data_IF_354447456794
#
_entry.id   IF_354447456794
#
_cell.length_a   1.000
_cell.length_b   1.000
_cell.length_c   1.000
_cell.angle_alpha   90.00
_cell.angle_beta   90.00
_cell.angle_gamma   90.00
#
_symmetry.space_group_name_H-M   'P 1'
#
loop_
_entity.id
_entity.type
_entity.pdbx_description
1 polymer ?
#
# COMPACT_ATOMS: atom_id res chain seq x y z
N UNK A 1 25.64 -3.73 -40.50
CA UNK A 1 26.79 -4.41 -39.85
C UNK A 1 27.38 -2.67 -38.66
N UNK A 2 26.95 -3.44 -37.46
CA UNK A 2 27.69 -2.99 -36.42
C UNK A 2 27.49 -3.56 -34.75
N UNK A 3 27.41 -4.96 -34.55
CA UNK A 3 27.49 -5.09 -33.07
C UNK A 3 27.88 -5.12 -31.95
N UNK A 4 27.93 -4.38 -30.95
CA UNK A 4 28.95 -3.89 -29.99
C UNK A 4 29.05 -4.45 -28.92
N UNK A 5 29.65 -5.63 -28.65
CA UNK A 5 29.21 -6.47 -27.03
C UNK A 5 30.64 -6.11 -26.40
N UNK A 6 30.14 -5.69 -25.33
CA UNK A 6 31.10 -5.01 -23.90
C UNK A 6 31.30 -6.55 -23.06
N UNK A 7 32.79 -7.45 -23.25
CA UNK A 7 32.67 -8.09 -22.22
C UNK A 7 33.34 -7.28 -21.21
N UNK A 8 32.82 -7.75 -19.89
CA UNK A 8 33.89 -7.46 -18.74
C UNK A 8 34.39 -8.81 -17.80
N UNK A 9 35.80 -8.72 -18.03
CA UNK A 9 36.50 -9.66 -17.56
C UNK A 9 36.74 -9.08 -15.82
N UNK A 10 36.19 -9.95 -14.73
CA UNK A 10 36.68 -9.74 -13.50
C UNK A 10 37.64 -10.80 -13.06
N UNK A 11 38.64 -10.08 -12.34
CA UNK A 11 40.19 -11.26 -12.31
C UNK A 11 40.00 -11.25 -10.74
N UNK A 12 39.69 -13.02 -10.30
CA UNK A 12 39.70 -13.43 -9.09
C UNK A 12 41.45 -13.51 -8.81
N UNK A 13 41.58 -12.69 -7.68
CA UNK A 13 43.22 -13.28 -6.82
C UNK A 13 42.66 -13.95 -6.08
N UNK A 14 43.61 -15.14 -5.96
CA UNK A 14 43.77 -16.61 -4.92
C UNK A 14 44.69 -15.77 -3.97
N UNK A 15 44.31 -15.82 -2.71
CA UNK A 15 45.39 -16.13 -1.36
C UNK A 15 44.57 -16.75 0.08
N UNK A 16 45.09 -17.74 0.21
CA UNK A 16 45.02 -18.67 1.00
C UNK A 16 46.38 -18.36 1.82
N UNK A 17 46.54 -18.24 3.52
CA UNK A 17 47.15 -19.25 4.33
C UNK A 17 47.14 -19.43 5.97
N UNK A 18 46.45 -20.25 6.27
CA UNK A 18 46.83 -20.69 7.67
C UNK A 18 46.77 -20.00 8.74
N UNK A 19 46.16 -21.36 9.85
CA UNK A 19 45.86 -21.27 11.22
C UNK A 19 46.86 -21.49 12.23
N UNK A 20 47.04 -21.33 13.44
CA UNK A 20 46.10 -22.14 14.35
C UNK A 20 45.85 -21.68 16.09
N UNK A 21 45.29 -22.71 16.42
CA UNK A 21 44.32 -22.92 17.64
C UNK A 21 44.78 -22.05 19.11
N UNK A 22 44.03 -22.09 20.12
CA UNK A 22 43.84 -22.05 21.62
C UNK A 22 42.93 -22.18 22.32
N UNK A 23 42.93 -23.23 23.17
CA UNK A 23 42.08 -23.73 23.59
C UNK A 23 41.53 -23.17 25.31
N UNK A 24 40.61 -23.50 26.16
CA UNK A 24 40.16 -23.14 27.32
C UNK A 24 38.83 -22.42 27.39
N UNK A 25 38.35 -22.16 28.27
CA UNK A 25 37.40 -23.67 29.30
C UNK A 25 36.44 -23.40 29.60
N UNK A 26 35.64 -24.33 31.07
CA UNK A 26 34.65 -24.32 31.13
C UNK A 26 33.45 -23.00 32.15
N UNK A 27 32.42 -23.43 31.72
CA UNK A 27 31.53 -22.99 33.23
C UNK A 27 30.58 -21.99 33.64
N UNK A 28 29.62 -21.80 33.47
CA UNK A 28 28.17 -21.85 34.53
C UNK A 28 27.22 -20.84 33.93
N UNK A 29 25.91 -21.52 33.98
CA UNK A 29 24.92 -21.53 34.84
C UNK A 29 23.78 -20.62 35.16
N UNK A 30 22.42 -20.82 34.78
CA UNK A 30 21.39 -20.40 35.36
C UNK A 30 20.99 -18.90 35.32
N UNK A 31 19.63 -18.83 34.84
CA UNK A 31 18.82 -17.88 35.40
C UNK A 31 17.70 -17.52 34.41
N UNK A 32 16.17 -18.56 34.10
CA UNK A 32 15.42 -18.28 34.66
C UNK A 32 14.71 -16.41 34.94
N UNK A 33 14.02 -16.54 33.54
CA UNK A 33 12.63 -15.49 34.44
C UNK A 33 11.76 -15.86 33.20
N UNK A 34 10.80 -16.36 33.00
CA UNK A 34 9.61 -16.92 32.44
C UNK A 34 8.65 -15.37 33.14
N UNK A 35 8.63 -14.77 32.01
CA UNK A 35 6.93 -13.82 32.60
C UNK A 35 5.83 -14.06 31.47
N UNK A 36 4.91 -14.19 31.80
CA UNK A 36 3.64 -14.81 31.23
C UNK A 36 3.09 -13.65 30.93
N UNK A 37 3.00 -13.20 29.86
CA UNK A 37 1.76 -12.23 29.58
C UNK A 37 0.44 -12.80 28.91
N UNK A 38 -0.47 -12.53 29.76
CA UNK A 38 -1.49 -13.22 29.90
C UNK A 38 -2.58 -12.72 28.61
N UNK A 39 -3.45 -13.48 27.45
CA UNK A 39 -3.86 -13.18 27.01
C UNK A 39 -4.92 -12.05 27.25
N UNK A 40 -5.42 -11.01 26.99
CA UNK A 40 -6.55 -10.51 27.33
C UNK A 40 -7.68 -10.78 26.10
N UNK A 41 -8.56 -11.73 26.24
CA UNK A 41 -9.79 -11.76 25.91
C UNK A 41 -10.68 -10.14 25.66
N UNK A 42 -10.61 -9.71 24.65
CA UNK A 42 -11.46 -8.71 24.73
C UNK A 42 -13.10 -8.72 23.88
N UNK A 43 -14.09 -8.89 24.67
CA UNK A 43 -15.42 -9.41 24.05
C UNK A 43 -15.83 -8.16 23.60
N UNK A 44 -16.39 -8.56 22.55
CA UNK A 44 -17.42 -7.60 22.03
C UNK A 44 -18.65 -7.63 22.35
N UNK A 45 -19.48 -6.81 23.22
CA UNK A 45 -20.63 -6.58 23.25
C UNK A 45 -21.49 -6.32 22.03
N UNK A 46 -21.72 -6.81 20.97
CA UNK A 46 -22.96 -6.09 20.23
C UNK A 46 -24.32 -5.88 20.95
N UNK A 47 -24.04 -4.86 20.55
CA UNK A 47 -25.95 -4.28 20.67
C UNK A 47 -26.41 -4.06 19.78
N UNK A 48 -27.64 -5.35 19.96
CA UNK A 48 -28.95 -5.25 19.14
C UNK A 48 -30.08 -4.47 19.08
N UNK A 49 -30.29 -3.60 17.94
CA UNK A 49 -31.04 -2.50 17.94
C UNK A 49 -32.15 -3.23 17.34
N UNK A 50 -33.53 -3.90 17.62
CA UNK A 50 -34.60 -4.48 16.76
C UNK A 50 -35.27 -3.00 16.26
N UNK A 51 -35.56 -3.81 14.89
CA UNK A 51 -36.01 -3.52 13.46
C UNK A 51 -37.79 -2.29 13.62
N UNK A 52 -37.80 -1.68 13.38
CA UNK A 52 -38.95 -0.82 13.07
C UNK A 52 -39.78 -1.25 11.02
N UNK A 53 -40.51 -2.03 10.84
CA UNK A 53 -41.19 -2.14 10.26
C UNK A 53 -42.68 -1.19 10.47
N UNK A 54 -42.89 -0.44 9.51
CA UNK A 54 -44.16 0.49 9.49
C UNK A 54 -44.09 1.36 8.20
N UNK A 55 -45.17 0.44 7.19
CA UNK A 55 -45.54 1.61 5.75
C UNK A 55 -46.69 2.39 6.27
N UNK A 56 -46.94 3.17 5.12
CA UNK A 56 -48.21 3.76 4.88
C UNK A 56 -47.91 4.98 4.22
N UNK A 57 -48.75 4.95 3.62
CA UNK A 57 -49.25 6.56 2.39
C UNK A 57 -48.86 8.38 3.29
N UNK A 58 -48.80 8.98 2.39
CA UNK A 58 -50.29 9.47 1.80
C UNK A 58 -49.47 10.48 0.39
N UNK A 59 -50.80 11.21 -0.25
CA UNK A 59 -50.77 11.87 -1.33
C UNK A 59 -51.53 12.92 -1.40
N UNK A 60 -50.95 14.02 -1.61
CA UNK A 60 -51.78 15.49 -2.36
C UNK A 60 -51.83 16.63 -1.63
N UNK A 61 -51.18 17.69 -2.63
CA UNK A 61 -51.84 18.93 -2.26
C UNK A 61 -50.76 20.45 -2.16
N UNK A 62 -50.20 21.12 -3.27
CA UNK A 62 -51.13 21.63 -4.09
C UNK A 62 -51.25 22.92 -3.81
N UNK A 63 -49.88 23.81 -3.80
CA UNK A 63 -50.32 25.49 -4.32
C UNK A 63 -50.24 26.86 -3.91
N UNK A 64 -49.36 27.63 -4.03
CA UNK A 64 -49.66 28.96 -4.32
C UNK A 64 -48.18 29.76 -3.70
N UNK A 65 -48.08 31.02 -4.71
CA UNK A 65 -47.11 32.22 -4.45
C UNK A 65 -45.64 32.14 -3.86
N UNK A 66 -44.79 32.65 -4.72
CA UNK A 66 -44.77 33.99 -5.32
C UNK A 66 -43.67 34.70 -4.70
N UNK A 67 -42.64 34.90 -5.32
CA UNK A 67 -41.61 35.48 -4.94
C UNK A 67 -40.19 35.45 -5.80
N UNK A 68 -40.40 36.10 -6.82
CA UNK A 68 -38.94 36.61 -7.43
C UNK A 68 -37.92 38.03 -6.37
N UNK A 69 -36.76 36.82 -6.14
CA UNK A 69 -35.77 37.59 -6.08
C UNK A 69 -34.05 36.90 -6.56
N UNK A 70 -34.09 37.89 -8.21
CA UNK A 70 -32.82 38.48 -8.81
C UNK A 70 -31.48 38.78 -7.95
N UNK A 71 -30.87 37.83 -7.46
CA UNK A 71 -29.74 38.02 -6.71
C UNK A 71 -28.78 37.29 -7.04
N UNK A 72 -28.13 37.61 -8.20
CA UNK A 72 -26.95 37.07 -9.33
C UNK A 72 -25.81 37.67 -8.49
N UNK A 73 -25.49 37.08 -7.13
CA UNK A 73 -24.05 36.45 -6.84
C UNK A 73 -23.16 35.92 -7.66
N UNK A 74 -22.58 36.74 -7.63
CA UNK A 74 -21.40 36.37 -8.92
C UNK A 74 -20.37 36.24 -7.30
N UNK A 75 -20.64 34.78 -6.45
CA UNK A 75 -19.21 34.44 -5.82
C UNK A 75 -17.97 34.52 -7.08
N UNK A 76 -16.92 35.52 -7.01
CA UNK A 76 -15.70 34.83 -7.29
C UNK A 76 -15.57 33.78 -5.93
N UNK A 77 -15.92 32.49 -6.21
CA UNK A 77 -14.96 31.44 -5.96
C UNK A 77 -13.54 31.34 -6.40
N UNK A 78 -12.42 32.05 -5.75
CA UNK A 78 -11.36 31.87 -5.18
C UNK A 78 -10.92 30.39 -5.65
N UNK A 79 -10.33 29.92 -6.97
CA UNK A 79 -10.26 28.19 -6.70
C UNK A 79 -9.61 28.34 -5.54
N UNK A 80 -10.55 27.28 -4.54
CA UNK A 80 -9.53 26.59 -3.55
C UNK A 80 -8.06 26.30 -4.04
N UNK A 81 -7.03 27.09 -3.05
CA UNK A 81 -5.43 26.06 -3.85
C UNK A 81 -5.62 24.79 -4.67
N UNK A 82 -5.42 24.63 -5.21
CA UNK A 82 -5.48 23.23 -5.50
C UNK A 82 -4.60 22.35 -4.54
N UNK A 83 -4.83 21.74 -3.90
CA UNK A 83 -3.77 21.50 -2.48
C UNK A 83 -2.48 21.34 -3.34
N UNK A 84 -1.40 22.08 -2.37
CA UNK A 84 -0.10 22.75 -3.14
C UNK A 84 0.78 21.47 -3.57
N UNK A 85 0.46 20.66 -4.30
CA UNK A 85 1.54 19.96 -5.11
C UNK A 85 2.34 20.25 -6.03
N UNK A 86 3.87 20.56 -5.53
CA UNK A 86 4.51 21.34 -6.46
C UNK A 86 5.11 20.05 -7.83
N UNK A 87 4.56 20.16 -9.22
CA UNK A 87 4.41 19.90 -10.48
C UNK A 87 5.69 19.23 -10.96
N UNK A 88 6.90 20.45 -10.30
CA UNK A 88 8.05 20.93 -11.07
C UNK A 88 8.96 19.58 -11.80
N UNK A 89 9.23 19.82 -12.70
CA UNK A 89 10.40 18.14 -13.03
C UNK A 89 9.09 16.76 -12.97
N UNK A 90 7.85 16.95 -13.32
CA UNK A 90 6.95 15.89 -13.52
C UNK A 90 6.80 16.10 -15.33
N UNK A 91 6.87 14.44 -15.74
CA UNK A 91 6.76 14.00 -16.94
C UNK A 91 5.69 13.21 -17.23
N UNK A 92 4.79 14.00 -18.00
CA UNK A 92 2.84 13.74 -18.33
C UNK A 92 2.88 12.70 -19.26
N UNK A 93 4.35 11.87 -19.19
CA UNK A 93 4.08 10.62 -19.92
C UNK A 93 4.45 9.44 -18.67
N UNK A 94 4.24 9.55 -17.62
CA UNK A 94 4.62 8.53 -16.17
C UNK A 94 3.63 8.90 -15.44
N UNK A 95 3.27 10.23 -15.71
CA UNK A 95 1.90 9.93 -14.60
C UNK A 95 1.09 11.63 -14.76
N UNK A 96 -0.11 11.37 -14.46
CA UNK A 96 -1.15 12.19 -14.50
C UNK A 96 -1.24 12.78 -12.61
N UNK A 97 -0.53 14.57 -13.07
CA UNK A 97 -0.28 15.58 -12.07
C UNK A 97 -2.04 15.70 -11.32
N UNK A 98 -2.97 15.84 -12.26
CA UNK A 98 -4.19 15.94 -11.43
C UNK A 98 -4.96 15.09 -10.51
N UNK A 99 -4.44 13.71 -11.26
CA UNK A 99 -4.97 12.43 -10.18
C UNK A 99 -4.19 12.28 -9.00
N UNK A 100 -3.14 13.12 -9.06
CA UNK A 100 -1.96 13.29 -7.34
C UNK A 100 -3.14 14.91 -7.03
N UNK A 101 -3.25 15.74 -7.74
CA UNK A 101 -3.91 16.90 -7.03
C UNK A 101 -5.73 16.26 -6.36
N UNK A 102 -5.70 15.30 -7.41
CA UNK A 102 -7.69 15.10 -6.70
C UNK A 102 -7.26 14.41 -5.18
N UNK A 103 -6.48 13.50 -4.90
CA UNK A 103 -5.81 12.86 -3.54
C UNK A 103 -5.41 13.85 -3.02
N UNK A 104 -4.47 14.43 -3.05
CA UNK A 104 -4.27 15.53 -2.01
C UNK A 104 -5.31 16.64 -1.62
N UNK A 105 -6.40 16.85 -2.88
CA UNK A 105 -7.57 17.53 -1.88
C UNK A 105 -8.65 17.03 -1.23
N UNK A 106 -8.56 15.32 -1.43
CA UNK A 106 -9.59 14.39 -1.09
C UNK A 106 -8.89 14.29 1.03
N UNK A 107 -7.14 14.33 0.82
CA UNK A 107 -6.56 14.68 2.19
C UNK A 107 -6.69 15.81 2.71
N UNK A 108 -6.88 17.13 1.73
CA UNK A 108 -7.15 18.21 2.83
C UNK A 108 -8.47 18.26 3.77
N UNK A 109 -9.40 17.71 2.83
CA UNK A 109 -10.88 17.84 3.52
C UNK A 109 -11.01 16.46 4.22
N UNK A 110 -10.21 15.80 4.36
CA UNK A 110 -10.25 14.69 5.56
C UNK A 110 -11.42 13.63 4.93
N UNK A 111 -11.78 13.58 3.50
CA UNK A 111 -12.29 12.24 3.27
C UNK A 111 -12.11 11.15 3.41
N UNK A 112 -12.04 10.78 4.41
CA UNK A 112 -11.22 9.11 4.73
C UNK A 112 -12.49 7.94 4.18
N UNK A 113 -13.78 7.78 4.14
CA UNK A 113 -14.45 7.21 3.38
C UNK A 113 -14.47 7.25 1.63
N UNK A 114 -14.77 8.16 1.24
CA UNK A 114 -14.49 8.50 -0.37
C UNK A 114 -12.64 7.91 -0.63
N UNK A 115 -11.85 8.34 -0.10
CA UNK A 115 -10.42 7.74 -0.35
C UNK A 115 -10.13 6.14 -0.24
N UNK A 116 -10.90 5.40 1.12
CA UNK A 116 -11.23 4.15 1.00
C UNK A 116 -11.18 3.54 -0.22
N UNK A 117 -12.23 3.90 -0.56
CA UNK A 117 -13.00 3.60 -2.01
C UNK A 117 -12.40 3.68 -3.32
N UNK A 118 -11.80 5.05 -3.28
CA UNK A 118 -10.91 5.40 -4.94
C UNK A 118 -9.52 4.67 -4.56
N UNK A 119 -8.94 4.78 -3.53
CA UNK A 119 -7.65 3.85 -3.42
C UNK A 119 -7.77 2.42 -2.53
N UNK A 120 -8.40 1.72 -3.19
CA UNK A 120 -9.04 -0.29 -3.10
C UNK A 120 -7.46 -0.88 -3.07
N UNK A 121 -6.52 -0.05 -4.10
CA UNK A 121 -5.13 -0.43 -3.27
C UNK A 121 -4.46 -0.75 -2.40
N UNK A 122 -4.93 -0.13 -1.82
CA UNK A 122 -4.27 -0.14 -0.37
C UNK A 122 -4.99 -0.65 0.70
N UNK A 123 -4.94 -1.32 2.04
CA UNK A 123 -5.81 -1.73 2.75
C UNK A 123 -6.76 -0.50 3.46
N UNK A 124 -7.88 -0.64 4.03
CA UNK A 124 -8.70 0.87 4.40
C UNK A 124 -7.79 1.21 5.63
N UNK A 125 -7.51 0.76 6.75
CA UNK A 125 -6.67 1.22 7.66
C UNK A 125 -5.49 1.96 7.46
N UNK A 126 -4.58 1.34 6.57
CA UNK A 126 -3.95 2.36 5.78
C UNK A 126 -4.20 3.89 5.80
N UNK A 127 -5.07 3.82 4.83
CA UNK A 127 -5.88 5.15 4.50
C UNK A 127 -6.22 5.90 5.91
N UNK A 128 -6.99 5.68 6.53
CA UNK A 128 -6.95 6.17 7.58
C UNK A 128 -5.83 6.65 8.55
N UNK A 129 -4.86 6.07 8.80
CA UNK A 129 -3.61 5.94 9.81
C UNK A 129 -2.69 7.20 8.47
N UNK A 130 -2.19 6.59 7.61
CA UNK A 130 -1.05 6.95 6.80
C UNK A 130 -1.62 7.90 5.70
N UNK A 131 -3.26 8.18 5.30
CA UNK A 131 -3.70 9.37 5.28
C UNK A 131 -4.44 11.09 5.58
N UNK A 132 -5.43 10.41 6.47
CA UNK A 132 -5.89 11.23 6.91
C UNK A 132 -5.09 11.53 8.23
N UNK A 133 -5.09 10.36 8.93
CA UNK A 133 -4.01 10.53 10.54
C UNK A 133 -2.60 11.60 9.84
N UNK A 134 -1.99 11.31 8.97
CA UNK A 134 -0.81 12.01 8.54
C UNK A 134 -0.83 13.45 7.61
N UNK A 135 -2.28 13.95 7.62
CA UNK A 135 -2.65 15.13 6.61
C UNK A 135 -1.79 16.21 6.12
N UNK A 136 -1.87 17.15 7.45
CA UNK A 136 -0.61 18.15 7.54
C UNK A 136 0.81 17.48 6.80
N UNK A 137 1.65 16.63 7.21
CA UNK A 137 2.78 16.19 7.02
C UNK A 137 2.83 15.94 5.44
N UNK A 138 1.58 15.27 4.78
CA UNK A 138 1.05 14.89 3.43
C UNK A 138 1.83 16.14 2.43
N UNK A 139 0.73 16.86 3.07
CA UNK A 139 0.83 18.45 2.27
C UNK A 139 2.25 18.98 2.71
N UNK A 140 2.77 18.91 3.31
CA UNK A 140 4.11 19.23 3.53
C UNK A 140 5.22 18.69 2.56
N UNK A 141 4.90 17.62 2.57
CA UNK A 141 5.81 16.79 1.44
C UNK A 141 5.50 17.23 -0.04
N UNK A 142 4.09 17.18 -0.59
CA UNK A 142 4.23 17.76 -1.73
C UNK A 142 4.26 19.18 -2.17
N UNK A 143 4.30 19.96 -1.20
CA UNK A 143 5.31 21.44 -1.56
C UNK A 143 6.13 21.23 -2.14
N UNK A 144 7.50 20.23 -1.60
CA UNK A 144 8.69 19.92 -2.70
C UNK A 144 8.37 19.55 -3.62
N UNK A 145 9.56 19.69 -4.25
CA UNK A 145 9.83 19.69 -5.99
C UNK A 145 9.78 17.76 -6.15
N UNK A 146 9.39 16.94 -6.89
CA UNK A 146 9.51 15.61 -6.75
C UNK A 146 10.70 15.32 -7.61
N UNK A 147 10.92 14.03 -7.15
CA UNK A 147 12.01 13.35 -7.73
C UNK A 147 11.48 12.27 -8.82
N UNK A 148 12.40 11.99 -9.87
CA UNK A 148 11.63 10.27 -10.15
C UNK A 148 13.02 9.86 -9.75
N UNK A 149 12.45 8.52 -8.61
CA UNK A 149 13.19 7.28 -8.50
C UNK A 149 13.17 6.13 -9.53
N UNK A 150 12.93 4.84 -8.51
CA UNK A 150 13.25 3.65 -9.96
C UNK A 150 11.66 3.47 -9.83
N UNK A 151 10.77 3.40 -8.89
CA UNK A 151 9.39 2.98 -8.71
C UNK A 151 8.59 3.80 -8.98
N UNK A 152 8.72 5.09 -9.07
CA UNK A 152 7.71 6.09 -9.42
C UNK A 152 8.18 7.38 -9.07
N UNK A 153 7.30 8.62 -8.74
CA UNK A 153 7.84 9.94 -8.50
C UNK A 153 7.63 9.91 -6.92
N UNK A 154 8.69 10.81 -6.07
CA UNK A 154 8.46 11.02 -4.92
C UNK A 154 8.83 12.55 -4.74
N UNK A 155 7.88 12.83 -3.84
CA UNK A 155 7.96 14.31 -2.78
C UNK A 155 8.69 13.57 -1.32
N UNK A 156 9.05 14.69 -0.74
CA UNK A 156 9.94 14.83 0.31
C UNK A 156 11.08 13.74 0.55
N UNK A 157 11.54 13.91 -0.55
CA UNK A 157 12.64 12.70 -0.67
C UNK A 157 13.71 13.12 0.65
N UNK A 158 14.41 14.20 0.52
CA UNK A 158 15.05 14.53 1.82
C UNK A 158 14.14 14.54 3.14
N UNK A 159 12.92 14.01 3.69
CA UNK A 159 12.38 14.71 4.67
C UNK A 159 12.13 13.14 5.34
N UNK A 160 11.44 13.47 6.58
CA UNK A 160 10.57 12.35 7.42
C UNK A 160 9.55 11.90 6.75
N UNK A 161 8.60 12.35 5.54
CA UNK A 161 7.68 12.32 5.94
C UNK A 161 7.76 12.17 3.38
N UNK A 162 8.08 10.82 3.19
CA UNK A 162 7.62 11.16 1.55
C UNK A 162 6.42 10.63 1.46
N UNK A 163 6.08 10.95 0.13
CA UNK A 163 4.72 10.36 -0.58
C UNK A 163 5.05 9.96 -2.23
N UNK A 164 5.28 8.30 -2.17
CA UNK A 164 5.67 8.31 -3.42
C UNK A 164 4.49 7.23 -4.21
N UNK A 165 4.49 8.22 -5.69
CA UNK A 165 3.48 7.57 -6.59
C UNK A 165 4.12 6.74 -7.57
N UNK A 166 3.91 5.43 -7.11
CA UNK A 166 4.02 3.96 -8.09
C UNK A 166 4.03 4.28 -9.52
N UNK A 167 4.47 3.84 -10.43
CA UNK A 167 4.23 3.82 -12.01
C UNK A 167 3.04 3.63 -11.98
N UNK A 168 2.67 1.98 -11.42
CA UNK A 168 0.92 1.63 -11.98
C UNK A 168 0.32 2.71 -10.99
N UNK A 169 0.34 3.68 -10.18
CA UNK A 169 -0.57 4.56 -9.93
C UNK A 169 -0.35 5.93 -10.59
N UNK A 170 0.51 6.25 -11.15
CA UNK A 170 0.37 7.12 -11.89
C UNK A 170 -0.15 7.58 -13.56
N UNK A 171 -0.25 6.31 -13.95
CA UNK A 171 -1.39 6.17 -15.18
C UNK A 171 -2.78 5.95 -14.40
N UNK A 172 -3.48 6.05 -13.21
CA UNK A 172 -4.74 6.14 -12.78
C UNK A 172 -5.29 7.44 -12.55
N UNK A 173 -6.31 7.54 -13.12
CA UNK A 173 -6.91 8.46 -12.62
C UNK A 173 -7.65 9.44 -11.46
N UNK A 174 -6.75 8.41 -10.47
CA UNK A 174 -7.26 8.86 -9.05
C UNK A 174 -5.62 7.96 -8.67
N UNK A 175 -4.90 9.02 -8.10
CA UNK A 175 -3.30 8.28 -7.37
C UNK A 175 -3.58 7.53 -5.90
N UNK A 176 -2.91 6.65 -5.60
CA UNK A 176 -2.91 6.30 -4.34
C UNK A 176 -1.53 5.81 -3.54
N UNK A 177 -0.88 6.85 -3.78
CA UNK A 177 0.26 7.08 -3.03
C UNK A 177 1.03 6.09 -1.87
N UNK A 178 1.83 5.78 -2.18
CA UNK A 178 2.81 5.50 -0.50
C UNK A 178 3.17 6.52 0.25
N UNK A 179 3.24 6.37 1.21
CA UNK A 179 3.17 7.47 2.23
C UNK A 179 3.97 6.83 3.44
N UNK A 180 5.46 7.21 3.08
CA UNK A 180 6.40 6.73 4.38
C UNK A 180 6.47 7.61 5.75
N UNK A 181 6.40 7.24 6.51
CA UNK A 181 6.58 8.09 7.80
C UNK A 181 7.63 8.02 8.42
N UNK A 182 8.14 9.00 8.95
CA UNK A 182 9.23 8.92 10.33
C UNK A 182 11.05 7.79 9.64
N UNK A 183 10.49 8.19 8.42
CA UNK A 183 11.88 7.25 7.62
C UNK A 183 11.81 6.09 7.73
N UNK A 184 10.96 5.56 7.89
CA UNK A 184 10.43 3.78 8.04
C UNK A 184 10.54 4.12 6.64
N UNK A 185 10.88 3.32 5.54
CA UNK A 185 10.88 2.66 4.60
C UNK A 185 10.33 1.27 4.37
N UNK A 186 10.08 0.67 6.00
CA UNK A 186 9.77 -1.05 5.38
C UNK A 186 7.58 -0.76 5.61
N UNK A 187 7.78 -1.58 4.50
CA UNK A 187 6.17 -1.88 4.37
C UNK A 187 5.58 -2.40 5.40
N UNK A 188 4.32 -1.98 5.55
CA UNK A 188 3.49 -2.09 6.87
C UNK A 188 3.17 -3.59 6.92
N UNK A 189 2.98 -4.44 7.95
CA UNK A 189 2.64 -5.96 7.52
C UNK A 189 0.72 -5.86 6.97
N UNK A 190 0.32 -4.68 6.90
CA UNK A 190 -1.42 -4.74 6.41
C UNK A 190 -1.70 -4.35 5.05
N UNK A 191 -0.31 -3.70 4.51
CA UNK A 191 0.27 -3.75 3.18
C UNK A 191 0.48 -4.91 2.58
N UNK A 192 1.30 -5.82 2.97
CA UNK A 192 1.71 -6.72 2.62
C UNK A 192 0.37 -8.12 2.38
N UNK A 193 -0.29 -7.88 3.43
CA UNK A 193 -1.17 -8.93 3.61
C UNK A 193 -2.65 -8.41 2.21
N UNK A 194 -2.82 -7.12 2.52
CA UNK A 194 -3.77 -6.39 1.22
C UNK A 194 -3.06 -7.36 -0.19
N UNK A 195 -1.91 -6.94 -0.33
CA UNK A 195 -0.96 -7.41 -1.37
C UNK A 195 -1.31 -8.55 -1.95
N UNK A 196 -1.12 -9.66 -0.83
CA UNK A 196 -1.32 -11.15 -1.30
C UNK A 196 -2.87 -11.62 -1.43
N UNK A 197 -3.76 -10.96 -0.73
CA UNK A 197 -5.12 -10.83 -1.14
C UNK A 197 -5.76 -10.62 -2.31
N UNK A 198 -5.26 -9.43 -2.49
CA UNK A 198 -5.47 -8.93 -3.67
C UNK A 198 -5.08 -9.47 -4.93
N UNK A 199 -3.41 -10.70 -4.92
CA UNK A 199 -3.22 -11.48 -5.50
C UNK A 199 -4.22 -12.63 -5.95
N UNK A 200 -4.34 -13.21 -4.61
CA UNK A 200 -4.95 -14.22 -4.63
C UNK A 200 -6.70 -13.88 -5.49
N UNK A 201 -7.30 -13.26 -5.08
CA UNK A 201 -8.65 -13.19 -5.62
C UNK A 201 -8.28 -13.12 -7.15
N UNK A 202 -7.73 -11.97 -7.24
CA UNK A 202 -7.33 -11.76 -8.50
C UNK A 202 -7.33 -12.95 -9.58
N UNK A 203 -6.21 -13.87 -8.97
CA UNK A 203 -6.05 -15.57 -9.78
C UNK A 203 -7.24 -16.17 -9.62
N UNK A 204 -7.70 -16.14 -8.24
CA UNK A 204 -9.52 -16.44 -8.30
C UNK A 204 -10.48 -16.35 -9.67
N UNK A 205 -10.21 -15.16 -10.05
CA UNK A 205 -11.04 -14.96 -11.20
C UNK A 205 -12.50 -13.63 -10.09
N UNK A 206 -12.10 -13.36 -8.77
CA UNK A 206 -12.95 -12.64 -7.87
C UNK A 206 -11.86 -11.34 -7.72
N UNK A 207 -11.21 -10.28 -8.58
CA UNK A 207 -10.50 -9.12 -8.21
C UNK A 207 -11.34 -8.20 -7.57
N UNK A 208 -10.66 -6.93 -6.23
CA UNK A 208 -10.87 -6.87 -5.53
C UNK A 208 -11.70 -5.45 -6.56
N UNK A 209 -11.05 -4.94 -7.45
CA UNK A 209 -11.99 -4.08 -8.22
C UNK A 209 -11.35 -4.41 -9.97
N UNK A 210 -12.41 -4.20 -10.90
CA UNK A 210 -12.04 -4.75 -12.50
C UNK A 210 -10.93 -4.12 -13.08
N UNK A 211 -10.55 -2.98 -12.23
CA UNK A 211 -9.47 -2.57 -13.11
C UNK A 211 -8.10 -3.25 -12.76
N UNK A 212 -8.06 -4.20 -11.22
CA UNK A 212 -7.07 -4.81 -10.50
C UNK A 212 -6.43 -6.12 -12.16
N UNK A 213 -5.36 -5.28 -12.44
CA UNK A 213 -5.15 -6.81 -13.91
C UNK A 213 -3.75 -6.60 -13.63
N UNK A 214 -3.00 -7.86 -14.21
CA UNK A 214 -1.99 -8.16 -13.77
C UNK A 214 -0.90 -7.03 -14.92
N UNK A 215 -1.74 -6.68 -15.78
CA UNK A 215 -0.72 -5.28 -16.75
C UNK A 215 -0.76 -4.10 -16.06
N UNK A 216 -1.98 -3.80 -15.56
CA UNK A 216 -2.05 -2.23 -14.51
C UNK A 216 -1.52 -2.02 -13.49
N UNK A 217 -1.78 -3.30 -12.76
CA UNK A 217 -1.02 -3.73 -11.45
C UNK A 217 -0.68 -4.96 -10.70
N UNK A 218 0.41 -4.95 -11.34
CA UNK A 218 1.61 -6.14 -11.55
C UNK A 218 2.08 -6.89 -9.80
N UNK A 219 1.48 -7.32 -9.52
CA UNK A 219 1.49 -7.55 -7.88
C UNK A 219 2.70 -8.90 -7.46
N UNK A 220 2.62 -9.41 -8.93
CA UNK A 220 3.97 -10.77 -8.78
C UNK A 220 5.83 -10.01 -8.82
N UNK A 221 6.01 -10.47 -7.81
CA UNK A 221 7.58 -10.32 -8.16
C UNK A 221 8.37 -10.64 -9.83
N UNK A 222 9.06 -9.24 -9.91
CA UNK A 222 9.37 -9.17 -11.89
C UNK A 222 10.91 -10.46 -11.32
N UNK A 223 11.61 -10.69 -10.85
CA UNK A 223 12.81 -11.18 -10.27
C UNK A 223 12.70 -13.08 -9.45
N UNK A 224 11.66 -12.71 -8.72
CA UNK A 224 11.38 -13.91 -8.24
C UNK A 224 11.18 -15.10 -9.24
N UNK A 225 11.59 -16.63 -8.59
CA UNK A 225 11.95 -17.34 -9.16
C UNK A 225 11.08 -18.52 -8.77
N UNK A 226 10.53 -18.32 -7.81
CA UNK A 226 9.88 -19.48 -7.06
C UNK A 226 8.26 -19.49 -7.87
N UNK A 227 7.49 -20.40 -7.89
CA UNK A 227 6.40 -21.01 -8.47
C UNK A 227 5.48 -20.69 -7.37
N UNK A 228 4.12 -20.17 -8.20
CA UNK A 228 3.13 -20.01 -7.74
C UNK A 228 2.12 -21.03 -8.55
N UNK A 229 1.61 -22.19 -7.87
CA UNK A 229 0.79 -23.46 -8.27
C UNK A 229 -0.59 -23.20 -8.11
N UNK A 230 -1.00 -23.56 -9.93
CA UNK A 230 -2.64 -23.01 -10.39
C UNK A 230 -3.61 -23.30 -8.91
N UNK A 231 -3.25 -24.56 -9.07
CA UNK A 231 -3.89 -25.23 -7.91
C UNK A 231 -4.41 -24.77 -6.57
N UNK A 232 -2.81 -24.49 -6.06
CA UNK A 232 -2.83 -24.09 -4.52
C UNK A 232 -3.40 -22.82 -4.33
N UNK A 233 -3.07 -22.26 -5.29
CA UNK A 233 -3.75 -20.11 -5.42
C UNK A 233 -6.03 -20.58 -5.32
N UNK A 234 -6.21 -21.73 -6.10
CA UNK A 234 -7.22 -22.05 -6.42
C UNK A 234 -8.00 -22.65 -4.90
N UNK A 235 -7.44 -23.84 -4.45
CA UNK A 235 -7.56 -23.75 -3.14
C UNK A 235 -7.41 -23.01 -1.83
N UNK A 236 -6.59 -21.53 -1.96
CA UNK A 236 -5.70 -21.19 -1.14
C UNK A 236 -7.44 -19.90 -0.44
N UNK A 237 -7.56 -19.46 0.73
CA UNK A 237 -8.25 -19.01 1.28
C UNK A 237 -7.77 -17.31 1.36
N UNK A 238 -8.37 -16.15 0.89
CA UNK A 238 -7.82 -14.69 0.68
C UNK A 238 -8.03 -14.48 1.96
N UNK A 239 -9.23 -14.64 2.70
CA UNK A 239 -9.06 -14.00 3.69
C UNK A 239 -8.76 -14.94 5.16
N UNK A 240 -8.15 -15.78 4.85
CA UNK A 240 -7.82 -16.41 5.82
C UNK A 240 -5.89 -16.39 6.06
N UNK A 241 -5.37 -15.10 5.06
CA UNK A 241 -3.96 -14.74 5.56
C UNK A 241 -3.19 -14.50 6.82
N UNK A 242 -2.28 -15.01 6.87
CA UNK A 242 -1.63 -14.20 8.45
C UNK A 242 0.00 -14.43 8.02
N UNK A 243 0.29 -13.50 8.55
CA UNK A 243 2.40 -13.54 8.79
C UNK A 243 2.60 -14.79 9.70
N UNK A 244 3.86 -15.45 9.42
CA UNK A 244 4.05 -16.41 10.03
C UNK A 244 5.73 -16.07 10.77
N UNK A 245 6.33 -15.84 9.31
CA UNK A 245 7.89 -15.00 10.36
C UNK A 245 8.32 -13.86 8.94
N UNK A 246 8.86 -13.07 9.11
CA UNK A 246 9.11 -11.93 8.25
C UNK A 246 10.27 -12.05 8.33
N UNK A 247 11.43 -11.39 7.58
CA UNK A 247 13.00 -10.99 7.86
C UNK A 247 12.75 -9.33 6.86
N UNK A 248 12.73 -8.63 7.69
CA UNK A 248 12.02 -7.19 7.14
C UNK A 248 13.58 -6.23 6.67
N UNK A 249 14.70 -6.84 7.57
CA UNK A 249 15.68 -6.22 7.01
C UNK A 249 16.17 -6.40 5.30
N UNK A 250 15.75 -7.62 4.85
CA UNK A 250 15.52 -8.31 3.71
C UNK A 250 14.44 -7.70 2.73
N UNK A 251 13.83 -7.08 3.66
CA UNK A 251 11.65 -6.99 3.03
C UNK A 251 11.70 -8.39 2.42
N UNK A 252 11.35 -9.14 3.50
CA UNK A 252 10.36 -10.89 2.93
C UNK A 252 9.78 -10.77 3.82
N UNK A 253 8.47 -11.48 3.60
CA UNK A 253 7.42 -11.75 4.39
C UNK A 253 6.88 -13.34 4.21
N UNK A 254 6.37 -14.21 5.00
CA UNK A 254 6.30 -15.33 5.03
C UNK A 254 4.61 -15.51 5.11
N UNK A 255 3.86 -15.44 4.38
CA UNK A 255 2.12 -16.12 5.03
C UNK A 255 1.65 -17.04 5.05
N UNK A 256 0.81 -17.49 5.71
CA UNK A 256 0.21 -18.69 5.34
C UNK A 256 -1.52 -18.44 5.11
N UNK A 257 -2.18 -19.32 4.43
CA UNK A 257 -3.49 -19.44 4.68
C UNK A 257 -3.72 -20.50 4.25
N UNK A 258 -5.14 -21.38 4.53
CA UNK A 258 -5.64 -22.42 4.34
C UNK A 258 -4.88 -23.48 2.99
N UNK A 259 -4.31 -24.10 3.28
CA UNK A 259 -3.71 -25.00 2.06
C UNK A 259 -2.18 -24.53 1.69
N UNK A 260 -2.11 -23.05 1.41
CA UNK A 260 -1.15 -22.88 1.07
C UNK A 260 0.18 -21.79 2.06
N UNK A 261 1.66 -21.83 1.44
CA UNK A 261 2.19 -20.60 2.23
C UNK A 261 2.19 -19.90 0.87
N UNK A 262 2.31 -18.56 1.08
CA UNK A 262 2.76 -17.07 0.23
C UNK A 262 4.36 -16.62 0.98
N UNK A 263 4.75 -16.62 -0.54
CA UNK A 263 5.83 -15.78 -0.12
C UNK A 263 5.92 -14.41 -0.79
N UNK A 264 6.55 -13.59 0.37
CA UNK A 264 5.81 -11.67 -0.33
C UNK A 264 7.87 -11.47 0.24
N UNK A 265 7.84 -10.57 -1.42
CA UNK A 265 9.43 -9.66 -1.31
C UNK A 265 9.17 -8.35 -1.88
N UNK A 266 9.84 -7.30 -1.14
CA UNK A 266 9.82 -6.28 -1.74
C UNK A 266 10.87 -6.15 -3.27
N UNK A 267 10.53 -5.64 -4.38
CA UNK A 267 11.27 -6.00 -5.25
C UNK A 267 11.07 -3.94 -6.36
N UNK A 268 11.99 -2.86 -6.02
CA UNK A 268 12.05 -1.98 -6.82
C UNK A 268 10.66 -1.29 -6.11
N UNK A 269 11.04 -1.28 -4.78
CA UNK A 269 9.99 -0.35 -3.96
C UNK A 269 8.69 -0.99 -3.91
N UNK A 270 8.62 -2.13 -4.11
CA UNK A 270 6.77 -2.62 -4.55
C UNK A 270 7.13 -4.02 -3.47
N UNK A 271 5.79 -3.66 -2.54
CA UNK A 271 5.60 -5.42 -2.52
C UNK A 271 5.26 -6.04 -3.34
N UNK A 272 5.59 -7.41 -3.38
CA UNK A 272 5.01 -8.56 -4.45
C UNK A 272 5.03 -9.74 -4.14
N UNK A 273 3.95 -10.73 -4.57
CA UNK A 273 4.19 -12.13 -4.42
C UNK A 273 5.37 -12.76 -4.96
N UNK A 274 6.05 -13.22 -4.50
CA UNK A 274 7.18 -14.19 -4.74
C UNK A 274 7.41 -15.23 -4.99
N UNK A 275 6.29 -16.16 -4.60
CA UNK A 275 5.81 -17.41 -4.71
C UNK A 275 4.53 -17.72 -4.11
N UNK A 276 3.52 -18.96 -4.16
CA UNK A 276 2.77 -19.48 -4.00
C UNK A 276 2.46 -20.99 -3.82
N UNK A 277 3.08 -21.68 -2.54
CA UNK A 277 3.26 -23.38 -2.64
C UNK A 277 2.54 -23.83 -1.43
N UNK A 278 2.74 -25.00 -1.74
CA UNK A 278 1.44 -26.08 -0.67
C UNK A 278 1.84 -25.64 0.73
N UNK A 279 1.09 -25.87 1.87
CA UNK A 279 1.67 -25.31 3.16
C UNK A 279 1.98 -26.52 3.93
#
# INVERSE_FOLDING_TARGET
MYTRTRNLTVALAAGALAAPLILSGCSSDSSEDADSSTSATATVTETVVPGGDGGGTDNGGGDTGGGADTGGGSGDGTPAPGAGVNTDGLDPAYINADSVRAWATDIAAGDTAGMTGKCWTMPAGYVESNYTGAADRIVEALATAPIQAQDGYVWGADSVTEVRVPWAEGESDYACPKVDLDGDNIPPDSVVLWTAQRFLLREQGSPVNPADTGDAYPLRCAYSQNPVEPGVVEDADPEALAIVTHDRDHGKWYLTTTGARVDMSVENGRVCVAGVEPA
#
